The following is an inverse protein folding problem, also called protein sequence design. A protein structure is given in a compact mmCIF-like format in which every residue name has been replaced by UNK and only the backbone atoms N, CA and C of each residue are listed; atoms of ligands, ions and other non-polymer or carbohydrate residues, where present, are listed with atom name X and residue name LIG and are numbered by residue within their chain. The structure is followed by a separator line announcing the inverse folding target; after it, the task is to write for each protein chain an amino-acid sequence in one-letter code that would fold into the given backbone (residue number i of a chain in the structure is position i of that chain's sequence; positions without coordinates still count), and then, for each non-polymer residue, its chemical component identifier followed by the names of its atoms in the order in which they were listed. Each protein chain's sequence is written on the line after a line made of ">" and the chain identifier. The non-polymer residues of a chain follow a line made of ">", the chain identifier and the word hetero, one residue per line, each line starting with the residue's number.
data_IF_242594846453
#
_entry.id   IF_242594846453
#
_cell.length_a   1.000
_cell.length_b   1.000
_cell.length_c   1.000
_cell.angle_alpha   90.00
_cell.angle_beta   90.00
_cell.angle_gamma   90.00
#
_symmetry.space_group_name_H-M   'P 1'
#
loop_
_entity.id
_entity.type
_entity.pdbx_description
1 polymer ?
#
# COMPACT_ATOMS: atom_id res chain seq x y z
N UNK A 1 19.63 -1.14 -13.19
CA UNK A 1 19.01 -0.91 -12.45
C UNK A 1 18.01 -2.29 -11.33
N UNK A 2 18.36 -2.59 -10.25
CA UNK A 2 18.46 -3.51 -9.28
C UNK A 2 16.84 -3.15 -8.58
N UNK A 3 15.82 -4.27 -9.29
CA UNK A 3 14.31 -4.08 -8.56
C UNK A 3 14.51 -3.77 -7.60
N UNK A 4 14.12 -2.68 -6.85
CA UNK A 4 13.98 -2.50 -5.21
C UNK A 4 12.88 -3.20 -4.96
N UNK A 5 12.99 -4.26 -4.98
CA UNK A 5 11.73 -5.36 -4.24
C UNK A 5 10.89 -4.91 -2.66
N UNK A 6 10.21 -4.29 -2.09
CA UNK A 6 9.65 -3.78 -0.70
C UNK A 6 9.55 -5.24 -0.39
N UNK A 7 10.33 -5.38 1.04
CA UNK A 7 10.56 -6.99 1.68
C UNK A 7 9.47 -6.80 2.74
N UNK A 8 8.29 -7.66 2.09
CA UNK A 8 7.18 -7.75 2.74
C UNK A 8 7.42 -9.34 3.48
N UNK A 9 6.83 -8.57 5.17
CA UNK A 9 6.88 -9.66 6.02
C UNK A 9 5.63 -10.20 6.65
N UNK A 10 5.50 -11.49 7.07
CA UNK A 10 4.15 -12.17 7.10
C UNK A 10 4.20 -12.04 8.45
N UNK A 11 3.55 -11.26 9.74
CA UNK A 11 3.26 -11.00 10.76
C UNK A 11 1.46 -11.30 10.97
N UNK A 12 1.44 -12.89 11.58
CA UNK A 12 0.17 -13.01 11.98
C UNK A 12 -0.40 -13.64 11.02
N UNK A 13 -0.25 -13.78 9.72
CA UNK A 13 -0.88 -13.95 8.36
C UNK A 13 -0.95 -12.05 8.31
N UNK A 14 -0.78 -11.12 8.24
CA UNK A 14 -1.02 -10.20 7.22
C UNK A 14 0.76 -9.54 7.11
N UNK A 15 0.45 -9.30 5.75
CA UNK A 15 1.76 -9.04 4.82
C UNK A 15 2.26 -7.51 5.40
N UNK A 16 2.89 -7.34 6.20
CA UNK A 16 3.42 -5.99 6.54
C UNK A 16 5.05 -5.43 5.56
N UNK A 17 5.12 -4.18 6.35
CA UNK A 17 6.38 -3.39 5.45
C UNK A 17 6.66 -2.35 6.85
N UNK A 18 8.34 -2.61 7.26
CA UNK A 18 8.85 -1.63 8.00
C UNK A 18 9.30 -0.31 7.74
N UNK A 19 8.80 0.39 8.41
CA UNK A 19 9.48 1.82 8.12
C UNK A 19 10.57 2.22 7.78
N UNK A 20 11.49 1.56 8.42
CA UNK A 20 12.78 1.62 8.08
C UNK A 20 13.24 1.34 6.28
N UNK A 21 12.07 0.42 6.11
CA UNK A 21 12.18 -0.35 4.47
C UNK A 21 11.70 0.66 3.65
N UNK A 22 10.83 1.76 4.22
CA UNK A 22 10.20 2.08 3.81
C UNK A 22 10.90 4.06 3.12
N UNK A 23 11.62 4.42 4.37
CA UNK A 23 12.71 5.12 4.84
C UNK A 23 13.90 4.98 3.37
N UNK A 24 14.24 3.63 3.34
CA UNK A 24 15.42 3.25 2.52
C UNK A 24 15.28 3.41 1.15
N UNK A 25 13.73 2.36 0.61
CA UNK A 25 13.35 2.23 -1.00
C UNK A 25 13.17 3.91 -1.19
N UNK A 26 12.34 4.89 -0.42
CA UNK A 26 12.23 6.25 -0.73
C UNK A 26 13.42 7.43 -0.48
N UNK A 27 14.41 6.97 -0.34
CA UNK A 27 15.81 7.65 0.42
C UNK A 27 14.90 8.75 1.15
N UNK A 28 14.16 8.50 2.31
CA UNK A 28 14.63 8.87 2.92
C UNK A 28 14.73 9.06 4.20
N UNK A 29 14.90 9.72 5.44
CA UNK A 29 15.23 9.52 6.85
C UNK A 29 14.38 8.77 7.26
N UNK A 30 14.54 7.63 8.09
CA UNK A 30 13.63 7.30 9.00
C UNK A 30 12.82 7.45 9.97
N UNK A 31 13.39 8.59 10.69
CA UNK A 31 12.39 9.69 11.57
C UNK A 31 11.51 10.79 10.66
N UNK A 32 11.82 11.07 9.47
CA UNK A 32 11.02 11.66 8.99
C UNK A 32 9.82 10.90 8.27
N UNK A 33 9.73 9.28 8.35
CA UNK A 33 8.67 8.26 7.99
C UNK A 33 7.86 8.49 9.62
N UNK A 34 8.32 8.22 10.45
CA UNK A 34 7.92 8.06 11.83
C UNK A 34 7.37 9.53 12.09
N UNK A 35 7.37 10.37 12.01
CA UNK A 35 7.13 11.80 11.77
C UNK A 35 5.56 11.90 10.84
N UNK A 36 5.89 11.18 9.75
CA UNK A 36 4.80 11.63 8.81
C UNK A 36 3.78 10.36 9.11
N UNK A 37 3.92 9.11 9.55
CA UNK A 37 3.08 7.97 10.78
C UNK A 37 2.75 8.40 11.79
N UNK A 38 2.83 9.35 12.21
CA UNK A 38 1.91 9.83 13.45
C UNK A 38 1.60 10.99 12.83
N UNK A 39 1.46 11.60 12.31
CA UNK A 39 0.77 13.03 11.57
C UNK A 39 -0.63 11.70 10.65
N UNK A 40 -0.41 11.14 10.31
CA UNK A 40 -1.39 9.94 9.85
C UNK A 40 -2.15 9.59 10.85
N UNK A 41 -1.88 8.73 11.83
CA UNK A 41 -2.34 8.13 12.96
C UNK A 41 -3.36 9.32 13.96
N UNK A 42 -3.03 10.46 13.63
CA UNK A 42 -3.42 12.00 14.14
C UNK A 42 -4.65 12.11 13.33
N UNK A 43 -4.62 12.09 12.29
CA UNK A 43 -5.79 12.79 11.22
C UNK A 43 -6.67 11.77 11.03
N UNK A 44 -5.95 10.64 10.86
CA UNK A 44 -7.23 9.04 10.90
C UNK A 44 -8.25 8.51 12.22
N UNK A 45 -7.62 8.82 13.27
CA UNK A 45 -8.58 8.78 14.52
C UNK A 45 -9.62 9.44 14.44
N UNK A 46 -10.06 10.35 14.39
CA UNK A 46 -11.31 10.93 14.63
C UNK A 46 -12.51 10.21 13.09
N UNK A 47 -11.51 9.67 11.88
CA UNK A 47 -12.39 8.87 11.14
C UNK A 47 -12.79 7.41 11.75
N UNK A 48 -11.70 6.85 11.78
CA UNK A 48 -11.65 5.41 12.09
C UNK A 48 -10.54 4.58 13.14
N UNK A 49 -9.96 3.89 13.48
CA UNK A 49 -8.90 3.11 14.18
C UNK A 49 -7.91 3.22 13.16
N UNK A 50 -6.43 3.40 13.65
CA UNK A 50 -5.44 3.79 12.56
C UNK A 50 -4.69 2.48 13.18
N UNK A 51 -4.85 2.04 13.99
CA UNK A 51 -4.21 0.32 14.01
C UNK A 51 -4.39 -0.73 13.08
N UNK A 52 -5.42 -0.67 12.03
CA UNK A 52 -5.59 -1.29 11.08
C UNK A 52 -4.16 -1.30 9.88
N UNK A 53 -3.55 0.27 10.22
CA UNK A 53 -2.52 0.47 9.30
C UNK A 53 -1.32 0.75 9.82
N UNK A 54 -1.30 1.10 10.89
CA UNK A 54 0.38 1.12 11.52
C UNK A 54 0.11 -0.07 13.05
N UNK A 55 1.31 -0.90 12.49
CA UNK A 55 1.66 -1.55 13.85
C UNK A 55 2.67 -1.21 14.63
N UNK A 56 2.83 -0.37 15.90
CA UNK A 56 3.89 -0.02 16.31
C UNK A 56 4.74 -1.22 16.87
N UNK A 57 5.99 -1.01 16.64
CA UNK A 57 6.77 -2.25 17.35
C UNK A 57 8.40 -1.62 17.80
N UNK A 58 9.27 -2.93 17.47
CA UNK A 58 10.76 -1.82 18.05
C UNK A 58 11.68 -3.24 17.41
N UNK A 59 12.66 -2.72 16.92
CA UNK A 59 14.04 -3.43 16.25
C UNK A 59 15.58 -3.08 16.94
N UNK A 60 16.01 -4.09 17.11
CA UNK A 60 17.71 -4.13 17.13
C UNK A 60 18.28 -3.29 16.33
N UNK A 61 18.86 -1.96 16.15
CA UNK A 61 19.99 -1.04 15.72
C UNK A 61 21.60 -1.72 15.30
N UNK A 62 22.01 -1.70 14.75
CA UNK A 62 23.59 -2.44 14.43
C UNK A 62 24.36 -2.18 15.97
N UNK A 63 24.05 -1.39 17.09
CA UNK A 63 24.82 -1.51 18.09
C UNK A 63 23.73 -2.22 19.18
N UNK A 64 22.68 -2.84 18.48
CA UNK A 64 22.35 -3.97 19.67
C UNK A 64 20.60 -2.98 20.38
N UNK A 65 20.78 -1.85 20.12
CA UNK A 65 19.80 -0.80 20.78
C UNK A 65 18.61 -1.17 20.54
N UNK A 66 17.93 -1.06 21.12
CA UNK A 66 16.11 -1.08 20.78
C UNK A 66 15.44 0.78 20.61
N UNK A 67 15.23 0.24 18.90
CA UNK A 67 14.79 1.54 18.57
C UNK A 67 13.03 1.32 17.88
N UNK A 68 12.51 1.94 18.14
CA UNK A 68 11.01 2.10 17.73
C UNK A 68 10.92 2.48 15.87
N UNK A 69 9.79 1.48 15.56
CA UNK A 69 9.72 1.28 14.30
C UNK A 69 8.09 1.04 14.13
N UNK A 70 7.25 1.57 12.93
CA UNK A 70 6.03 0.73 12.74
C UNK A 70 6.28 -0.23 11.51
N UNK A 71 5.60 -1.30 11.26
CA UNK A 71 5.16 -2.48 10.46
C UNK A 71 3.71 -1.99 10.06
N UNK A 72 4.24 -1.51 8.61
CA UNK A 72 2.34 -1.13 7.98
C UNK A 72 1.87 -2.37 7.07
N UNK A 73 0.98 -2.30 6.80
CA UNK A 73 -0.07 -3.02 6.24
C UNK A 73 -0.04 -2.43 4.88
N UNK A 74 -0.42 -2.86 3.81
CA UNK A 74 -0.60 -2.47 2.53
C UNK A 74 -1.19 -1.04 2.24
N UNK A 75 -2.06 -0.94 3.16
CA UNK A 75 -3.25 0.23 3.17
C UNK A 75 -2.38 1.31 3.85
N UNK A 76 -1.94 1.07 5.34
CA UNK A 76 -0.71 2.11 5.81
C UNK A 76 0.11 2.33 4.82
N UNK A 77 1.05 1.40 4.34
CA UNK A 77 1.98 1.90 3.38
C UNK A 77 1.21 3.10 2.12
N UNK A 78 -0.04 2.39 1.81
CA UNK A 78 -0.15 3.87 0.68
C UNK A 78 -0.89 4.72 0.82
N UNK A 79 -0.98 4.86 2.61
CA UNK A 79 -1.39 6.16 2.94
C UNK A 79 -0.10 6.67 2.75
N UNK A 80 0.62 6.54 3.46
CA UNK A 80 1.97 6.82 3.98
C UNK A 80 2.65 7.78 2.40
N UNK A 81 2.96 6.63 1.65
CA UNK A 81 3.46 6.91 -0.16
C UNK A 81 2.89 8.19 -0.95
N UNK A 82 1.92 7.86 -0.36
CA UNK A 82 0.41 8.90 -1.33
C UNK A 82 0.79 10.50 -0.64
N UNK A 83 1.28 10.75 0.34
CA UNK A 83 2.01 11.84 0.97
C UNK A 83 3.57 12.32 0.75
N UNK A 84 4.02 11.13 -0.55
CA UNK A 84 5.47 11.69 -0.57
C UNK A 84 5.33 12.50 -1.75
N UNK A 85 6.49 13.10 -1.98
CA UNK A 85 7.27 13.59 -3.22
C UNK A 85 8.88 13.24 -3.76
N UNK A 86 8.74 13.11 -4.90
CA UNK A 86 10.38 13.31 -5.18
C UNK A 86 10.04 11.88 -6.52
N UNK A 87 10.98 11.51 -7.24
CA UNK A 87 10.99 10.89 -8.02
C UNK A 87 10.75 9.60 -7.96
N UNK A 88 11.19 9.18 -7.05
CA UNK A 88 11.08 7.56 -6.69
C UNK A 88 9.67 7.70 -6.25
N UNK A 89 8.90 8.46 -5.37
CA UNK A 89 7.64 8.81 -5.07
C UNK A 89 6.45 8.51 -6.15
N UNK A 90 7.01 9.38 -7.34
CA UNK A 90 6.37 9.42 -8.30
C UNK A 90 6.52 8.20 -9.27
N UNK A 91 7.36 7.25 -9.65
CA UNK A 91 7.19 5.90 -10.28
C UNK A 91 6.36 5.48 -9.83
N UNK A 92 6.52 4.86 -7.96
CA UNK A 92 5.68 4.24 -7.66
C UNK A 92 4.29 4.56 -7.66
N UNK A 93 4.00 5.93 -7.68
CA UNK A 93 2.20 6.15 -7.91
C UNK A 93 1.97 5.63 -8.99
N UNK A 94 2.84 6.18 -9.94
CA UNK A 94 2.80 5.53 -11.85
C UNK A 94 2.54 4.30 -11.35
N UNK A 95 3.27 3.30 -11.15
CA UNK A 95 2.98 1.95 -10.96
C UNK A 95 1.81 1.58 -9.82
N UNK A 96 1.36 1.97 -9.34
CA UNK A 96 0.31 1.87 -8.31
C UNK A 96 -1.42 2.11 -9.49
N UNK A 97 -1.42 3.51 -10.06
CA UNK A 97 -2.18 3.82 -11.31
C UNK A 97 -2.36 2.43 -12.27
N UNK A 98 -1.41 2.34 -12.75
CA UNK A 98 -0.47 0.67 -13.83
C UNK A 98 -1.76 -0.36 -13.16
N UNK A 99 -1.50 -0.66 -11.88
CA UNK A 99 -1.74 -1.53 -11.47
C UNK A 99 -3.06 -1.64 -11.17
N UNK A 100 -4.13 -0.55 -10.91
CA UNK A 100 -5.54 0.04 -10.81
C UNK A 100 -5.78 -0.17 -12.09
N UNK A 101 -5.60 0.07 -12.90
CA UNK A 101 -5.93 0.49 -14.58
C UNK A 101 -6.33 -1.08 -14.67
N UNK A 102 -5.13 -1.98 -14.64
CA UNK A 102 -5.12 -3.04 -15.12
C UNK A 102 -6.16 -4.20 -14.46
N UNK A 103 -6.42 -3.75 -12.84
CA UNK A 103 -7.61 -4.19 -12.42
C UNK A 103 -8.73 -3.92 -12.71
N UNK A 104 -9.07 -2.61 -13.21
CA UNK A 104 -10.44 -1.57 -13.61
C UNK A 104 -10.61 -2.78 -14.98
N UNK A 105 -9.76 -2.64 -16.17
CA UNK A 105 -9.87 -3.56 -17.04
C UNK A 105 -10.32 -5.05 -16.96
N UNK A 106 -9.95 -5.62 -16.27
CA UNK A 106 -10.11 -7.20 -15.66
C UNK A 106 -11.79 -7.51 -15.13
N UNK A 107 -11.43 -6.25 -14.68
CA UNK A 107 -13.31 -6.24 -14.23
C UNK A 107 -14.08 -5.87 -15.27
N UNK A 108 -13.84 -4.86 -16.06
CA UNK A 108 -15.01 -4.51 -17.23
C UNK A 108 -14.93 -6.01 -18.24
N UNK A 109 -13.55 -6.92 -18.22
CA UNK A 109 -13.84 -7.74 -19.11
C UNK A 109 -14.83 -9.12 -18.81
N UNK A 110 -14.71 -8.97 -17.32
CA UNK A 110 -15.12 -9.98 -16.70
C UNK A 110 -16.92 -9.50 -15.98
N UNK A 111 -17.43 -8.40 -17.03
CA UNK A 111 -18.94 -8.30 -17.12
C UNK A 111 -19.79 -9.04 -18.16
N UNK A 112 -20.34 -10.02 -17.94
CA UNK A 112 -21.12 -10.80 -18.99
C UNK A 112 -21.65 -9.74 -19.99
N UNK A 113 -21.07 -9.90 -21.21
CA UNK A 113 -21.90 -9.28 -22.15
C UNK A 113 -23.10 -10.03 -22.15
N UNK A 114 -24.32 -9.20 -21.65
CA UNK A 114 -25.89 -9.55 -21.45
C UNK A 114 -25.79 -9.06 -23.07
N UNK A 115 -25.14 -10.13 -24.09
CA UNK A 115 -26.08 -10.18 -25.55
C UNK A 115 -27.25 -10.15 -25.41
N UNK A 116 -28.37 -8.70 -25.01
CA UNK A 116 -29.44 -8.78 -25.22
C UNK A 116 -30.23 -9.78 -26.39
N UNK A 117 -30.85 -10.68 -26.92
CA UNK A 117 -31.22 -11.47 -28.07
C UNK A 117 -31.71 -10.35 -29.06
N UNK A 118 -31.31 -10.26 -30.02
CA UNK A 118 -31.25 -9.32 -31.28
C UNK A 118 -32.97 -9.40 -31.53
N UNK A 119 -33.31 -11.00 -31.71
CA UNK A 119 -34.76 -10.83 -31.65
C UNK A 119 -35.79 -12.29 -30.81
N UNK A 120 -36.53 -12.00 -30.44
CA UNK A 120 -37.37 -12.54 -30.34
C UNK A 120 -37.71 -14.30 -30.24
N UNK A 121 -37.03 -14.84 -31.27
CA UNK A 121 -36.76 -16.32 -31.39
C UNK A 121 -35.67 -16.86 -30.81
N UNK A 122 -34.84 -15.86 -29.86
CA UNK A 122 -33.69 -16.50 -29.45
C UNK A 122 -34.65 -16.86 -27.86
N UNK A 123 -35.28 -16.41 -27.29
CA UNK A 123 -35.75 -16.44 -25.78
C UNK A 123 -36.97 -17.73 -25.33
N UNK A 124 -37.39 -18.59 -26.63
CA UNK A 124 -37.98 -19.31 -26.19
C UNK A 124 -38.00 -21.38 -26.80
N UNK A 125 -36.94 -21.36 -26.62
CA UNK A 125 -36.14 -23.00 -27.22
C UNK A 125 -35.68 -23.10 -25.78
#
# INVERSE_FOLDING_TARGET
>A
MENSLIKVVNQDGQLVVSSRQVAENFGKQHGHVMEKIAGLETEIQPIENSSGYFIPTEYKDLKGELRKEYLLTRDGFTLTVMGFTGAKALQWKLKYIEAFNKMEQALKEQQPVFALPQTYKEVLL
#
